data_IF_940897723781
#
_entry.id   IF_940897723781
#
_cell.length_a   1.000
_cell.length_b   1.000
_cell.length_c   1.000
_cell.angle_alpha   90.00
_cell.angle_beta   90.00
_cell.angle_gamma   90.00
#
_symmetry.space_group_name_H-M   'P 1'
#
loop_
_entity.id
_entity.type
_entity.pdbx_description
1 polymer ?
#
# COMPACT_ATOMS: atom_id res chain seq x y z
N UNK A 1 6.64 -26.43 1.91
CA UNK A 1 7.78 -25.18 3.21
C UNK A 1 7.03 -24.00 3.60
N UNK A 2 7.33 -24.17 5.00
CA UNK A 2 6.89 -22.56 5.58
C UNK A 2 7.41 -21.52 4.95
N UNK A 3 6.65 -20.24 4.55
CA UNK A 3 7.17 -19.10 4.41
C UNK A 3 7.96 -18.42 5.41
N UNK A 4 9.41 -18.18 5.31
CA UNK A 4 9.95 -17.29 6.43
C UNK A 4 9.82 -15.86 6.67
N UNK A 5 9.30 -15.15 7.37
CA UNK A 5 8.85 -14.00 7.73
C UNK A 5 10.02 -13.27 8.46
N UNK A 6 9.94 -11.78 7.72
CA UNK A 6 10.77 -11.56 8.44
C UNK A 6 10.20 -10.09 9.31
N UNK A 7 10.27 -10.41 10.81
CA UNK A 7 9.50 -10.01 11.31
C UNK A 7 9.49 -9.19 12.66
N UNK A 8 9.29 -7.93 11.97
CA UNK A 8 9.60 -6.61 13.48
C UNK A 8 8.82 -6.51 14.41
N UNK A 9 8.65 -7.02 15.29
CA UNK A 9 7.82 -7.28 16.54
C UNK A 9 7.82 -5.61 17.62
N UNK A 10 7.11 -5.20 17.66
CA UNK A 10 7.33 -3.95 19.15
C UNK A 10 5.78 -4.28 19.74
N UNK A 11 5.83 -3.69 21.29
CA UNK A 11 4.94 -4.12 22.27
C UNK A 11 3.50 -3.37 21.97
N UNK A 12 3.75 -2.00 21.09
CA UNK A 12 3.16 -1.30 20.80
C UNK A 12 2.77 -0.47 19.56
N UNK A 13 2.00 -0.01 18.92
CA UNK A 13 1.74 0.24 17.55
C UNK A 13 2.66 1.76 17.15
N UNK A 14 2.99 2.64 18.20
CA UNK A 14 3.70 3.64 18.33
C UNK A 14 5.41 3.27 18.09
N UNK A 15 6.09 1.98 18.93
CA UNK A 15 7.36 1.45 18.43
C UNK A 15 7.29 0.52 17.22
N UNK A 16 6.63 0.26 16.77
CA UNK A 16 6.59 -0.71 15.36
C UNK A 16 6.15 0.71 14.33
N UNK A 17 5.20 1.62 14.28
CA UNK A 17 5.43 3.10 13.68
C UNK A 17 6.62 3.38 13.84
N UNK A 18 7.33 3.73 14.61
CA UNK A 18 8.76 4.30 14.55
C UNK A 18 9.50 3.69 13.37
N UNK A 19 9.93 2.57 13.94
CA UNK A 19 10.65 1.44 13.58
C UNK A 19 10.75 1.70 11.80
N UNK A 20 9.20 1.31 11.43
CA UNK A 20 8.75 1.27 9.78
C UNK A 20 9.26 2.67 9.10
N UNK A 21 8.52 3.80 9.84
CA UNK A 21 8.86 4.96 9.46
C UNK A 21 10.31 5.46 9.52
N UNK A 22 11.87 4.78 9.88
CA UNK A 22 13.21 4.52 9.95
C UNK A 22 13.60 4.15 8.52
N UNK A 23 12.80 2.80 8.34
CA UNK A 23 13.23 2.20 7.27
C UNK A 23 12.81 2.63 6.25
N UNK A 24 11.06 3.10 6.36
CA UNK A 24 11.36 3.64 5.12
C UNK A 24 11.89 5.23 4.96
N UNK A 25 12.10 5.95 5.69
CA UNK A 25 13.20 7.44 5.18
C UNK A 25 14.19 6.60 4.41
N UNK A 26 14.85 5.66 4.91
CA UNK A 26 16.27 4.92 5.07
C UNK A 26 15.93 4.91 2.64
N UNK A 27 15.04 4.25 2.30
CA UNK A 27 14.87 3.57 1.30
C UNK A 27 14.56 4.97 0.47
N UNK A 28 14.22 6.03 0.70
CA UNK A 28 13.60 6.85 0.15
C UNK A 28 14.93 8.12 -0.15
N UNK A 29 15.69 8.13 1.20
CA UNK A 29 16.69 9.04 1.03
C UNK A 29 17.66 8.11 -0.14
N UNK A 30 17.92 6.64 0.03
CA UNK A 30 18.65 5.94 -0.77
C UNK A 30 18.27 5.91 -2.48
N UNK A 31 17.15 6.37 -2.80
CA UNK A 31 16.09 6.58 -3.56
C UNK A 31 16.48 7.10 -4.39
N UNK A 32 16.47 8.26 -3.60
CA UNK A 32 16.46 9.80 -3.95
C UNK A 32 18.19 10.20 -4.41
N UNK A 33 19.16 9.73 -3.37
CA UNK A 33 20.53 9.98 -3.95
C UNK A 33 21.03 8.96 -5.04
N UNK A 34 20.20 7.84 -5.84
CA UNK A 34 20.74 6.76 -6.84
C UNK A 34 19.95 7.60 -7.99
N UNK A 35 18.84 8.10 -7.26
CA UNK A 35 18.27 8.20 -8.98
C UNK A 35 17.18 9.74 -8.88
N UNK A 36 17.84 10.56 -8.20
CA UNK A 36 17.23 11.90 -8.14
C UNK A 36 15.50 11.66 -8.22
N UNK A 37 14.86 10.46 -7.38
CA UNK A 37 13.43 10.71 -7.06
C UNK A 37 13.18 9.73 -6.50
N UNK A 38 12.35 9.79 -5.61
CA UNK A 38 11.70 8.64 -4.93
C UNK A 38 10.24 8.31 -5.14
N UNK A 39 9.48 6.93 -5.47
CA UNK A 39 7.86 6.87 -5.43
C UNK A 39 7.29 5.71 -4.16
N UNK A 40 6.40 6.26 -3.11
CA UNK A 40 6.14 5.71 -2.28
C UNK A 40 4.64 5.17 -2.19
N UNK A 41 4.24 4.01 -1.97
CA UNK A 41 2.51 4.01 -1.40
C UNK A 41 2.46 3.83 -0.66
N UNK A 42 1.74 4.21 0.10
CA UNK A 42 0.86 4.21 1.40
C UNK A 42 -0.53 4.04 1.75
N UNK A 43 -0.73 3.31 2.73
CA UNK A 43 -2.66 2.75 2.92
C UNK A 43 -2.84 3.46 4.14
N UNK A 44 -4.19 3.91 3.53
CA UNK A 44 -5.41 4.73 4.41
C UNK A 44 -5.70 4.10 5.63
N UNK A 45 -6.07 4.55 6.45
CA UNK A 45 -6.80 4.10 7.96
C UNK A 45 -6.51 3.94 9.15
N UNK A 46 -6.60 3.90 10.32
CA UNK A 46 -6.29 4.17 11.54
C UNK A 46 -4.88 3.45 11.88
N UNK A 47 -4.66 2.52 11.38
CA UNK A 47 -3.10 1.74 11.94
C UNK A 47 -2.07 2.85 11.43
N UNK A 48 -2.05 2.97 9.82
CA UNK A 48 -1.08 3.62 9.55
C UNK A 48 -0.99 4.89 9.92
N UNK A 49 -1.50 5.57 10.41
CA UNK A 49 -1.56 7.02 10.41
C UNK A 49 -0.78 7.09 11.86
N UNK A 50 -0.47 6.52 12.61
CA UNK A 50 0.91 6.35 13.47
C UNK A 50 2.47 6.19 12.79
N UNK A 51 2.27 5.38 12.02
CA UNK A 51 3.88 5.50 11.10
C UNK A 51 3.56 6.71 10.25
N UNK A 52 2.52 7.28 9.32
CA UNK A 52 2.33 8.61 8.32
C UNK A 52 3.16 9.72 9.37
N UNK A 53 2.84 9.75 10.33
CA UNK A 53 3.05 11.01 10.83
C UNK A 53 4.66 10.90 11.53
N UNK A 54 4.80 9.64 12.15
CA UNK A 54 6.68 9.51 12.36
C UNK A 54 6.95 9.75 10.59
N UNK A 55 6.82 8.76 9.82
CA UNK A 55 7.33 9.41 8.70
C UNK A 55 7.49 10.66 7.99
N UNK A 56 6.54 11.88 8.37
CA UNK A 56 6.35 13.11 8.45
C UNK A 56 7.22 14.16 9.10
N UNK A 57 7.91 12.96 10.20
CA UNK A 57 9.24 14.16 10.81
C UNK A 57 10.34 13.91 11.04
N UNK A 58 10.29 12.76 9.28
CA UNK A 58 11.91 12.91 9.06
C UNK A 58 11.88 13.85 8.20
N UNK A 59 13.23 14.36 8.26
CA UNK A 59 14.32 15.13 6.99
C UNK A 59 14.10 14.37 5.78
N UNK A 60 13.63 14.42 4.61
CA UNK A 60 13.41 13.75 3.99
C UNK A 60 13.23 14.65 2.22
N UNK A 61 13.48 15.03 1.44
CA UNK A 61 13.46 15.54 0.00
C UNK A 61 12.29 15.83 -0.62
N UNK A 62 11.18 15.87 0.37
CA UNK A 62 9.42 15.78 -0.33
C UNK A 62 9.29 16.47 -1.56
N UNK A 63 10.26 17.36 -2.20
CA UNK A 63 9.97 17.67 -3.23
C UNK A 63 10.60 16.81 -4.36
N UNK A 64 11.14 15.48 -4.11
CA UNK A 64 11.71 14.50 -4.82
C UNK A 64 11.39 13.22 -4.96
N UNK A 65 9.98 13.27 -3.98
CA UNK A 65 9.59 12.35 -3.31
C UNK A 65 8.02 12.53 -3.99
N UNK A 66 7.65 11.28 -4.96
CA UNK A 66 6.08 10.93 -5.14
C UNK A 66 5.24 10.07 -3.95
N UNK A 67 4.63 10.69 -3.50
CA UNK A 67 3.14 9.91 -2.53
C UNK A 67 1.95 9.46 -3.54
N UNK A 68 1.62 8.21 -3.49
CA UNK A 68 0.41 7.71 -3.70
C UNK A 68 -0.09 6.73 -2.75
N UNK A 69 -1.60 7.01 -2.30
CA UNK A 69 -2.48 6.16 -1.75
C UNK A 69 -2.54 4.83 -2.24
N UNK A 70 -2.02 3.41 -1.48
CA UNK A 70 -2.75 2.16 -2.02
C UNK A 70 -3.99 1.84 -2.61
N UNK A 71 -5.23 2.46 -1.96
CA UNK A 71 -6.27 2.62 -2.52
C UNK A 71 -6.99 3.80 -1.39
N UNK A 72 -8.06 4.48 -2.66
CA UNK A 72 -9.35 5.24 -2.02
C UNK A 72 -10.42 4.91 -2.28
N UNK A 73 -11.32 5.43 -0.96
CA UNK A 73 -12.54 5.17 -1.20
C UNK A 73 -13.31 6.32 -2.35
N UNK A 74 -14.73 5.90 -2.80
CA UNK A 74 -15.17 6.83 -4.00
C UNK A 74 -15.79 7.72 -2.91
N UNK A 75 -15.03 8.98 -2.34
CA UNK A 75 -15.71 9.84 -1.29
C UNK A 75 -14.81 11.14 -1.72
N UNK A 76 -15.54 12.38 -1.49
CA UNK A 76 -14.42 13.71 -1.63
C UNK A 76 -13.34 13.80 -0.67
N UNK A 77 -12.41 14.89 -1.09
CA UNK A 77 -11.25 14.24 -0.84
C UNK A 77 -11.01 14.99 0.92
N UNK A 78 -12.01 16.03 1.24
CA UNK A 78 -12.64 16.26 2.59
C UNK A 78 -13.31 15.56 3.13
N UNK A 79 -13.89 14.24 2.64
CA UNK A 79 -14.49 13.36 3.88
C UNK A 79 -13.74 12.74 4.54
N UNK A 80 -14.17 12.72 5.65
CA UNK A 80 -13.30 12.04 7.05
C UNK A 80 -12.90 10.44 6.45
N UNK A 81 -13.23 9.69 5.32
CA UNK A 81 -12.72 8.31 4.98
C UNK A 81 -11.95 8.72 4.15
N UNK A 82 -11.34 9.54 3.78
CA UNK A 82 -10.38 9.94 2.73
C UNK A 82 -9.01 9.59 2.82
N UNK A 83 -8.65 8.62 2.41
CA UNK A 83 -7.11 8.14 2.60
C UNK A 83 -6.22 9.21 1.92
N UNK A 84 -6.34 10.13 1.41
CA UNK A 84 -5.81 11.35 0.85
C UNK A 84 -5.76 12.53 1.98
N UNK A 85 -7.16 12.88 2.57
CA UNK A 85 -7.45 13.52 3.50
C UNK A 85 -6.17 13.12 4.22
N UNK A 86 -6.48 11.72 5.04
CA UNK A 86 -5.27 11.62 6.10
C UNK A 86 -4.20 11.68 5.69
N UNK A 87 -3.89 10.96 4.60
CA UNK A 87 -2.17 11.41 3.97
C UNK A 87 -1.74 12.36 4.09
N UNK A 88 -2.21 13.38 3.62
CA UNK A 88 -1.98 14.96 3.67
C UNK A 88 -1.79 15.22 5.05
N UNK A 89 -2.94 15.66 5.98
CA UNK A 89 -2.43 15.64 7.23
C UNK A 89 -1.50 14.98 7.91
N UNK A 90 -0.73 13.93 7.40
CA UNK A 90 0.61 13.41 8.04
C UNK A 90 1.75 13.83 7.49
N UNK A 91 1.93 14.25 6.05
CA UNK A 91 3.01 14.01 5.52
C UNK A 91 2.76 15.94 5.32
N UNK A 92 4.09 16.39 4.93
CA UNK A 92 4.49 17.65 4.43
C UNK A 92 4.49 17.73 2.88
N UNK A 93 3.94 17.33 2.05
CA UNK A 93 3.46 16.73 0.97
C UNK A 93 3.80 18.55 -0.01
N UNK A 94 4.92 18.48 -0.77
CA UNK A 94 4.79 19.72 -1.59
C UNK A 94 4.07 19.20 -2.74
N UNK A 95 3.45 20.89 -3.98
CA UNK A 95 2.70 20.54 -5.08
C UNK A 95 3.31 19.82 -5.75
N UNK A 96 2.40 18.72 -6.31
CA UNK A 96 3.14 18.04 -7.18
C UNK A 96 3.85 16.79 -6.93
N UNK A 97 3.99 16.31 -5.57
CA UNK A 97 4.20 15.20 -5.00
C UNK A 97 3.75 14.23 -4.81
N UNK A 98 2.51 14.69 -4.62
CA UNK A 98 1.17 13.48 -4.81
C UNK A 98 0.31 13.09 -6.13
N UNK A 99 -0.04 11.60 -6.13
CA UNK A 99 -0.59 11.06 -6.82
C UNK A 99 -2.46 11.01 -5.77
N UNK A 100 -3.79 11.85 -6.56
CA UNK A 100 -4.10 11.32 -6.01
C UNK A 100 -5.14 10.00 -6.69
N UNK A 101 -5.23 9.16 -6.22
CA UNK A 101 -6.42 7.51 -6.42
C UNK A 101 -7.76 8.03 -6.64
N UNK A 102 -8.31 9.38 -7.36
CA UNK A 102 -9.75 9.74 -7.15
C UNK A 102 -9.66 10.91 -8.68
N UNK A 103 -10.82 11.19 -9.28
CA UNK A 103 -11.24 11.83 -9.98
C UNK A 103 -12.45 13.14 -9.58
N UNK A 104 -12.14 13.87 -10.70
CA UNK A 104 -13.11 14.59 -9.95
C UNK A 104 -14.62 14.74 -10.90
N UNK A 105 -14.28 14.20 -11.79
CA UNK A 105 -15.81 14.00 -12.68
C UNK A 105 -15.07 12.46 -13.60
N UNK A 106 -16.21 11.76 -13.81
CA UNK A 106 -16.44 10.62 -14.92
C UNK A 106 -16.64 9.05 -13.77
N UNK A 107 -16.87 8.14 -14.62
CA UNK A 107 -16.44 6.59 -13.84
C UNK A 107 -15.23 6.48 -13.02
N UNK A 108 -15.81 5.72 -12.11
CA UNK A 108 -14.43 4.72 -11.77
C UNK A 108 -13.35 3.88 -12.42
N UNK A 109 -13.83 3.43 -13.63
CA UNK A 109 -13.31 2.66 -14.26
C UNK A 109 -12.11 3.38 -15.63
N UNK A 110 -13.10 4.76 -15.90
CA UNK A 110 -12.51 5.52 -16.68
C UNK A 110 -10.98 6.16 -16.01
N UNK A 111 -11.65 6.90 -14.67
CA UNK A 111 -10.62 7.22 -13.59
C UNK A 111 -9.48 5.77 -13.48
N UNK A 112 -10.10 4.98 -12.91
CA UNK A 112 -8.37 3.72 -13.16
C UNK A 112 -7.81 3.89 -14.24
N UNK A 113 -8.40 4.16 -15.59
CA UNK A 113 -7.81 4.00 -16.75
C UNK A 113 -6.71 5.19 -16.99
N UNK A 114 -7.28 6.58 -16.41
CA UNK A 114 -6.50 7.57 -16.79
C UNK A 114 -5.24 7.39 -15.85
N UNK A 115 -5.74 7.36 -14.26
CA UNK A 115 -4.64 6.94 -13.27
C UNK A 115 -3.65 5.95 -13.82
N UNK A 116 -3.91 4.83 -14.04
CA UNK A 116 -3.26 3.83 -14.37
C UNK A 116 -1.67 4.07 -15.21
N UNK A 117 -2.18 4.70 -16.50
CA UNK A 117 -0.79 5.58 -16.81
C UNK A 117 -0.62 6.53 -15.94
N UNK A 118 -0.40 6.85 -15.28
CA UNK A 118 0.42 8.06 -14.20
C UNK A 118 1.14 7.61 -13.14
N UNK A 119 0.48 5.90 -12.84
CA UNK A 119 1.37 4.96 -12.26
C UNK A 119 2.36 4.17 -12.65
N UNK A 120 2.17 3.75 -13.99
CA UNK A 120 3.20 3.44 -14.84
C UNK A 120 4.32 4.49 -15.82
N UNK A 121 4.22 5.44 -15.47
CA UNK A 121 4.81 6.82 -15.53
C UNK A 121 6.08 6.70 -14.24
N UNK A 122 5.47 6.45 -13.09
CA UNK A 122 6.21 6.41 -12.25
C UNK A 122 7.08 5.50 -11.94
N UNK A 123 6.85 4.25 -12.59
CA UNK A 123 8.26 3.03 -13.13
C UNK A 123 7.90 2.16 -11.46
N UNK A 124 8.72 1.24 -11.64
CA UNK A 124 8.66 0.87 -10.03
C UNK A 124 9.02 1.51 -8.58
N UNK A 125 7.91 1.19 -8.00
CA UNK A 125 7.82 2.14 -6.68
C UNK A 125 8.74 1.97 -5.76
N UNK A 126 9.65 2.85 -4.77
CA UNK A 126 10.56 2.59 -4.11
C UNK A 126 10.33 2.16 -2.99
N UNK A 127 9.40 2.24 -2.58
CA UNK A 127 8.61 1.50 -1.43
C UNK A 127 6.83 1.39 -1.37
N UNK A 128 6.96 0.68 -0.79
CA UNK A 128 5.15 -0.18 -0.54
C UNK A 128 5.22 -0.12 0.41
N UNK A 129 3.99 0.68 1.46
CA UNK A 129 3.47 -0.09 2.56
C UNK A 129 1.99 -0.44 2.71
N UNK A 130 1.76 -1.79 2.49
CA UNK A 130 0.46 -1.97 2.87
C UNK A 130 -0.27 -2.31 4.15
N UNK A 131 -1.34 -2.10 4.29
CA UNK A 131 -2.00 -3.24 5.93
C UNK A 131 -2.93 -4.24 5.81
N UNK A 132 -3.28 -4.93 5.93
CA UNK A 132 -4.19 -6.28 5.72
C UNK A 132 -5.14 -6.14 6.52
N UNK A 133 -6.32 -6.96 5.58
CA UNK A 133 -8.06 -7.18 6.26
C UNK A 133 -8.01 -7.94 7.39
N UNK A 134 -8.96 -8.91 7.85
CA UNK A 134 -8.90 -9.93 8.71
C UNK A 134 -9.37 -11.09 7.57
N UNK A 135 -9.81 -10.84 6.55
CA UNK A 135 -10.00 -11.92 5.13
C UNK A 135 -9.17 -12.04 4.91
N UNK A 136 -7.39 -11.56 4.93
CA UNK A 136 -5.91 -10.96 4.27
C UNK A 136 -6.23 -10.35 3.22
N UNK A 137 -7.17 -9.59 2.62
CA UNK A 137 -7.20 -7.91 1.54
C UNK A 137 -6.22 -7.35 1.62
N UNK A 138 -5.32 -7.16 1.02
CA UNK A 138 -4.44 -5.97 0.71
C UNK A 138 -5.31 -4.37 -0.16
N UNK A 139 -4.90 -3.79 -0.02
CA UNK A 139 -5.22 -2.14 -0.64
C UNK A 139 -7.00 -2.60 -0.49
N UNK A 140 -7.41 -2.60 -1.99
CA UNK A 140 -9.04 -2.83 -2.27
C UNK A 140 -8.49 -4.09 -3.30
N UNK A 141 -7.49 -4.60 -3.06
CA UNK A 141 -7.46 -6.71 -3.61
C UNK A 141 -8.47 -7.20 -2.01
N UNK A 142 -9.47 -7.93 -2.70
CA UNK A 142 -10.03 -8.92 -1.84
C UNK A 142 -10.71 -10.18 -2.57
N UNK A 143 -10.41 -10.74 -1.62
CA UNK A 143 -10.51 -12.50 -2.10
C UNK A 143 -11.53 -12.79 -2.92
N UNK A 144 -11.11 -13.67 -4.36
CA UNK A 144 -12.05 -13.86 -5.31
C UNK A 144 -11.82 -12.79 -6.47
N UNK A 145 -10.46 -11.47 -6.25
CA UNK A 145 -10.94 -10.77 -7.51
C UNK A 145 -9.94 -11.22 -8.81
N UNK A 146 -10.50 -11.72 -9.72
CA UNK A 146 -9.51 -11.60 -10.96
C UNK A 146 -8.59 -11.48 -11.29
N UNK A 147 -8.54 -10.49 -11.14
CA UNK A 147 -7.13 -10.14 -10.99
C UNK A 147 -5.92 -10.84 -10.19
N UNK A 148 -6.08 -11.48 -8.96
CA UNK A 148 -5.19 -12.11 -8.89
C UNK A 148 -4.45 -13.64 -9.20
N UNK A 149 -5.27 -13.63 -9.89
CA UNK A 149 -5.44 -15.28 -10.75
C UNK A 149 -3.87 -15.19 -11.50
N UNK A 150 -3.35 -15.90 -11.97
CA UNK A 150 -2.01 -16.12 -11.93
C UNK A 150 -1.62 -15.57 -13.51
N UNK A 151 -3.23 -16.54 -14.05
CA UNK A 151 -3.35 -16.38 -15.67
C UNK A 151 -3.64 -14.88 -15.95
N UNK A 152 -4.21 -14.04 -15.21
CA UNK A 152 -4.77 -12.92 -15.49
C UNK A 152 -4.09 -11.61 -14.80
N UNK A 153 -3.01 -11.79 -13.75
CA UNK A 153 -1.66 -10.87 -13.07
C UNK A 153 -1.32 -9.97 -14.18
N UNK A 154 -0.64 -10.66 -14.90
CA UNK A 154 0.00 -9.72 -15.95
C UNK A 154 -0.30 -8.86 -16.81
N UNK A 155 -1.82 -9.12 -17.27
CA UNK A 155 -2.79 -8.03 -17.75
C UNK A 155 -3.20 -7.07 -16.85
N UNK A 156 -2.68 -7.28 -15.57
CA UNK A 156 -3.59 -6.19 -14.29
C UNK A 156 -3.13 -4.90 -14.79
N UNK A 157 -4.54 -4.11 -14.84
CA UNK A 157 -4.41 -2.54 -15.03
C UNK A 157 -3.50 -2.41 -13.55
N UNK A 158 -2.66 -0.96 -13.62
CA UNK A 158 -1.91 -0.27 -12.67
C UNK A 158 -2.52 0.28 -11.70
N UNK A 159 -3.80 0.49 -12.26
CA UNK A 159 -4.86 0.99 -10.90
C UNK A 159 -5.95 0.59 -11.25
N UNK A 160 -7.10 -0.33 -10.44
CA UNK A 160 -8.26 -0.64 -10.87
C UNK A 160 -9.64 -0.07 -10.20
N UNK A 161 -10.61 -0.11 -10.75
CA UNK A 161 -11.65 0.21 -10.14
C UNK A 161 -12.36 -1.11 -9.10
N UNK A 162 -12.63 -0.68 -7.94
CA UNK A 162 -12.82 -2.21 -6.93
C UNK A 162 -14.13 -2.07 -6.53
N UNK A 163 -15.15 -2.93 -6.51
CA UNK A 163 -16.63 -2.86 -6.07
C UNK A 163 -16.90 -4.10 -5.05
N UNK A 164 -16.47 -4.15 -3.81
CA UNK A 164 -16.92 -4.88 -3.18
C UNK A 164 -17.69 -4.50 -2.37
N UNK A 165 -18.82 -6.44 -1.95
CA UNK A 165 -19.56 -6.19 -1.38
C UNK A 165 -20.04 -5.77 -0.10
N UNK A 166 -21.10 -5.00 -0.14
CA UNK A 166 -22.03 -4.58 1.41
C UNK A 166 -20.45 -3.23 1.76
N UNK A 167 -19.79 -2.70 0.63
CA UNK A 167 -18.69 -1.54 1.07
C UNK A 167 -18.86 -0.61 -0.29
N UNK A 168 -18.42 0.76 0.08
CA UNK A 168 -18.11 1.83 -0.99
C UNK A 168 -17.31 1.41 -2.25
N UNK A 169 -17.64 1.92 -3.16
CA UNK A 169 -16.67 1.33 -4.53
C UNK A 169 -15.30 2.64 -4.29
N UNK A 170 -13.84 1.76 -5.02
CA UNK A 170 -12.76 2.24 -4.34
C UNK A 170 -12.16 2.41 -5.81
N UNK A 171 -10.86 3.37 -5.65
CA UNK A 171 -9.42 2.73 -6.32
C UNK A 171 -8.43 2.35 -5.85
N UNK A 172 -8.05 1.45 -6.39
CA UNK A 172 -6.66 0.83 -5.82
C UNK A 172 -5.52 0.24 -6.80
N UNK A 173 -4.41 0.64 -6.27
CA UNK A 173 -3.26 0.16 -7.09
C UNK A 173 -3.06 -1.51 -7.79
N UNK A 174 -3.71 -1.95 -8.30
CA UNK A 174 -3.70 -3.05 -8.89
C UNK A 174 -2.30 -4.04 -8.15
N UNK A 175 -2.43 -5.89 -8.86
CA UNK A 175 -0.97 -6.32 -8.18
C UNK A 175 0.18 -6.13 -8.75
N UNK A 176 0.80 -5.59 -9.69
CA UNK A 176 1.54 -5.65 -10.30
C UNK A 176 2.62 -4.27 -9.68
N UNK A 177 2.28 -3.14 -9.23
CA UNK A 177 2.81 -2.34 -8.89
C UNK A 177 2.73 -2.46 -6.93
N UNK A 178 1.65 -3.07 -6.41
CA UNK A 178 2.01 -3.65 -4.91
C UNK A 178 3.03 -4.77 -4.79
N UNK A 179 2.95 -5.70 -5.84
CA UNK A 179 3.84 -6.79 -5.96
C UNK A 179 5.33 -6.29 -6.17
N UNK A 180 5.71 -5.74 -6.90
CA UNK A 180 6.83 -5.30 -7.79
C UNK A 180 7.95 -4.16 -7.63
N UNK A 181 6.91 -3.84 -6.19
CA UNK A 181 7.92 -2.99 -5.45
C UNK A 181 9.36 -2.97 -5.34
N UNK A 182 10.29 -2.21 -5.05
CA UNK A 182 11.71 -2.22 -4.96
C UNK A 182 11.92 -2.61 -3.25
N UNK A 183 10.93 -1.82 -2.39
CA UNK A 183 11.05 -2.34 -0.84
C UNK A 183 9.25 -2.48 -0.41
N UNK A 184 9.06 -3.97 0.22
CA UNK A 184 7.61 -3.61 0.97
C UNK A 184 7.70 -3.89 2.35
N UNK A 185 6.74 -3.57 2.50
CA UNK A 185 6.47 -3.67 4.19
C UNK A 185 4.85 -3.92 4.05
N UNK A 186 4.48 -4.95 5.58
CA UNK A 186 3.08 -5.18 5.83
C UNK A 186 2.55 -4.95 7.18
N UNK A 187 2.22 -4.04 7.35
CA UNK A 187 1.66 -3.06 8.72
C UNK A 187 0.77 -3.98 9.29
N UNK A 188 0.82 -4.59 10.37
CA UNK A 188 -0.79 -5.18 10.96
C UNK A 188 -0.42 -5.32 12.75
N UNK A 189 -1.73 -4.91 13.16
CA UNK A 189 -1.64 -4.82 15.01
C UNK A 189 -2.84 -5.91 15.69
N UNK A 190 -2.53 -6.51 16.18
CA UNK A 190 -3.39 -7.24 16.89
C UNK A 190 -2.85 -8.91 16.78
N UNK A 191 -3.25 -9.45 17.74
CA UNK A 191 -3.25 -10.80 17.52
C UNK A 191 -4.16 -12.11 15.96
N UNK A 192 -5.30 -11.16 16.12
CA UNK A 192 -6.06 -11.64 15.09
C UNK A 192 -5.61 -11.48 13.91
N UNK A 193 -4.82 -10.20 13.52
CA UNK A 193 -3.94 -10.27 11.97
C UNK A 193 -3.02 -11.25 11.69
N UNK A 194 -2.27 -10.93 13.10
CA UNK A 194 -1.09 -12.05 12.89
C UNK A 194 -1.72 -13.36 12.49
N UNK A 195 -2.89 -14.27 13.16
CA UNK A 195 -3.32 -15.10 12.98
C UNK A 195 -3.71 -14.98 11.58
N UNK A 196 -4.17 -14.34 11.08
CA UNK A 196 -4.87 -14.02 9.72
C UNK A 196 -3.87 -14.01 8.61
N UNK A 197 -2.36 -13.89 8.90
CA UNK A 197 -1.42 -13.46 8.21
C UNK A 197 -0.76 -14.89 7.96
N UNK A 198 -1.00 -15.56 9.61
CA UNK A 198 0.03 -16.70 9.30
C UNK A 198 -1.46 -18.15 8.42
N UNK A 199 -2.43 -17.92 8.72
CA UNK A 199 -3.16 -19.16 7.73
C UNK A 199 -3.22 -18.49 6.63
N UNK A 200 -2.92 -17.30 5.81
CA UNK A 200 -3.12 -17.03 4.61
C UNK A 200 -1.74 -17.32 3.96
N UNK A 201 -0.33 -17.59 4.89
CA UNK A 201 0.23 -17.95 3.91
C UNK A 201 0.37 -19.70 3.94
N UNK A 202 -0.17 -20.05 4.92
CA UNK A 202 -0.32 -21.55 4.64
C UNK A 202 -1.72 -21.87 3.61
N UNK A 203 -1.86 -21.41 3.15
CA UNK A 203 -2.65 -21.21 1.53
C UNK A 203 -2.00 -20.94 0.74
N UNK A 204 -2.14 -21.92 -0.62
CA UNK A 204 -1.17 -21.40 -1.56
C UNK A 204 -1.82 -20.55 -2.68
N UNK A 205 -2.83 -19.97 -2.55
CA UNK A 205 -3.62 -19.42 -3.26
C UNK A 205 -3.56 -17.95 -3.17
N UNK A 206 -3.39 -16.46 -3.68
CA UNK A 206 -3.52 -15.12 -3.57
C UNK A 206 -4.74 -15.10 -3.84
N UNK A 207 -5.42 -15.86 -4.76
CA UNK A 207 -7.09 -15.44 -5.37
C UNK A 207 -7.94 -15.48 -4.24
N UNK A 208 -7.56 -16.80 -3.30
CA UNK A 208 -8.03 -16.50 -1.76
C UNK A 208 -7.71 -15.94 -0.35
N UNK A 209 -6.47 -15.24 -0.75
CA UNK A 209 -5.43 -14.75 0.25
C UNK A 209 -4.27 -13.70 -0.40
N UNK A 210 -5.11 -12.75 -0.18
CA UNK A 210 -4.57 -11.19 -1.67
C UNK A 210 -3.05 -11.11 -0.64
N UNK A 211 -2.83 -11.08 0.46
CA UNK A 211 -1.83 -10.81 1.10
C UNK A 211 -0.55 -11.53 0.37
N UNK A 212 -1.19 -13.00 0.02
CA UNK A 212 0.28 -13.97 -0.78
C UNK A 212 0.91 -13.24 -1.81
N UNK A 213 -0.02 -12.23 -2.39
CA UNK A 213 1.10 -11.70 -3.66
C UNK A 213 2.00 -10.81 -3.79
N UNK A 214 2.55 -10.59 -2.17
CA UNK A 214 3.48 -9.75 -1.85
C UNK A 214 4.90 -10.62 -1.01
N UNK A 215 4.54 -12.22 -1.17
CA UNK A 215 5.39 -12.89 -1.22
C UNK A 215 5.75 -13.66 -2.33
N UNK A 216 5.45 -13.72 -3.15
CA UNK A 216 5.70 -14.36 -4.60
C UNK A 216 6.79 -13.81 -5.41
N UNK A 217 7.49 -12.37 -5.25
CA UNK A 217 7.81 -12.01 -6.04
C UNK A 217 9.18 -12.07 -5.82
N UNK A 218 10.04 -12.72 -5.01
CA UNK A 218 11.56 -13.31 -4.83
C UNK A 218 11.97 -12.41 -3.67
N UNK A 219 11.37 -10.91 -3.24
CA UNK A 219 11.71 -10.74 -2.20
C UNK A 219 10.44 -10.53 -1.19
N UNK A 220 10.38 -11.06 -0.50
CA UNK A 220 9.47 -11.02 0.48
C UNK A 220 9.33 -9.42 1.16
N UNK A 221 8.16 -9.08 1.85
CA UNK A 221 7.92 -7.98 2.67
C UNK A 221 8.72 -7.81 4.11
N UNK A 222 9.13 -7.01 4.16
CA UNK A 222 9.19 -7.06 6.00
C UNK A 222 7.75 -6.90 6.55
N UNK A 223 7.41 -7.48 7.88
CA UNK A 223 6.10 -7.32 8.11
C UNK A 223 6.26 -6.80 9.95
N UNK A 224 5.72 -5.83 10.05
CA UNK A 224 6.09 -5.21 11.32
C UNK A 224 4.56 -5.05 11.74
N UNK A 225 4.84 -6.42 13.04
CA UNK A 225 3.77 -6.17 14.43
C UNK A 225 3.42 -5.41 15.86
N UNK A 226 2.63 -5.37 15.91
CA UNK A 226 2.61 -4.35 17.15
C UNK A 226 1.14 -5.39 17.69
N UNK A 227 1.62 -5.41 19.04
CA UNK A 227 0.70 -6.45 19.67
C UNK A 227 -0.67 -5.96 20.16
#
# INVERSE_FOLDING_TARGET
>A
MGVALDLVRGPDLRQVSQRLAGDVAGVLRQAVNERGRAALAVPGGTTPRAFLTRLGQHDLPWQAITVVPTDERDVLPDDPRSNERMIRDCLPLEPGSFVPLRAAAGSLDETAAALAKRIIALGRLDAVVVGMGADAHIASLFPGDRWLEPARREAAPAVLAAHPANLEPRLSLGPLPLARARWTALLISGQDKLAALNRALGSADPVTAPVRLLFENGVPPRVYFAE
#
